data_IF_661950385286
#
_entry.id   IF_661950385286
#
_cell.length_a   1.000
_cell.length_b   1.000
_cell.length_c   1.000
_cell.angle_alpha   90.00
_cell.angle_beta   90.00
_cell.angle_gamma   90.00
#
_symmetry.space_group_name_H-M   'P 1'
#
loop_
_entity.id
_entity.type
_entity.pdbx_description
1 polymer ?
#
# COMPACT_ATOMS: atom_id res chain seq x y z
N UNK A 1 13.15 0.09 -7.98
CA UNK A 1 11.56 -0.60 -7.87
C UNK A 1 10.66 0.21 -6.78
N UNK A 2 9.55 0.35 -6.95
CA UNK A 2 9.04 0.71 -5.53
C UNK A 2 7.26 -0.38 -5.42
N UNK A 3 7.43 -0.27 -3.77
CA UNK A 3 6.70 -1.29 -3.17
C UNK A 3 5.51 -0.40 -2.87
N UNK A 4 4.32 -1.06 -2.20
CA UNK A 4 2.11 -0.41 -2.17
C UNK A 4 1.68 -1.86 -1.64
N UNK A 5 1.09 -1.34 -0.49
CA UNK A 5 -0.01 -2.35 -0.30
C UNK A 5 -1.35 -1.95 -1.52
N UNK A 6 -1.66 -2.97 -1.69
CA UNK A 6 -3.12 -2.61 -3.13
C UNK A 6 -3.41 -1.44 -4.34
N UNK A 7 -1.66 -0.52 -4.34
CA UNK A 7 -1.38 0.13 -5.15
C UNK A 7 -1.96 -0.13 -6.61
N UNK A 8 -2.03 -1.06 -7.32
CA UNK A 8 -2.25 -1.44 -8.47
C UNK A 8 -3.80 -0.96 -8.64
N UNK A 9 -4.69 -1.31 -7.48
CA UNK A 9 -6.30 -1.23 -7.25
C UNK A 9 -6.56 0.76 -6.84
N UNK A 10 -5.44 0.94 -6.64
CA UNK A 10 -5.89 2.28 -5.79
C UNK A 10 -5.03 3.28 -5.90
N UNK A 11 -3.89 3.20 -5.05
CA UNK A 11 -2.63 4.38 -5.28
C UNK A 11 -2.35 5.13 -6.80
N UNK A 12 -1.36 4.19 -7.56
CA UNK A 12 -1.05 4.40 -8.51
C UNK A 12 -2.17 5.05 -9.93
N UNK A 13 -3.15 4.07 -10.10
CA UNK A 13 -4.28 4.72 -11.14
C UNK A 13 -4.61 6.04 -10.56
N UNK A 14 -5.27 6.17 -9.02
CA UNK A 14 -5.46 7.79 -8.55
C UNK A 14 -4.72 8.67 -8.94
N UNK A 15 -3.29 8.48 -8.44
CA UNK A 15 -2.18 9.33 -8.62
C UNK A 15 -1.71 9.76 -10.26
N UNK A 16 -1.82 8.90 -11.30
CA UNK A 16 -1.93 9.19 -12.90
C UNK A 16 -3.20 10.42 -13.20
N UNK A 17 -4.02 9.42 -12.49
CA UNK A 17 -5.20 10.06 -12.97
C UNK A 17 -5.73 11.43 -12.69
N UNK A 18 -5.51 11.43 -11.12
CA UNK A 18 -5.20 12.77 -11.16
C UNK A 18 -4.69 13.85 -11.40
N UNK A 19 -3.29 13.63 -11.73
CA UNK A 19 -2.06 14.60 -12.57
C UNK A 19 -2.41 14.33 -13.75
N UNK A 20 -3.44 13.66 -14.58
CA UNK A 20 -3.56 13.98 -15.93
C UNK A 20 -4.71 14.67 -15.91
N UNK A 21 -5.84 15.21 -14.47
CA UNK A 21 -6.62 16.05 -14.61
C UNK A 21 -6.67 17.25 -14.34
N UNK A 22 -4.93 17.56 -13.48
CA UNK A 22 -4.57 19.04 -13.21
C UNK A 22 -3.25 19.14 -14.30
N UNK A 23 -3.24 18.81 -15.36
CA UNK A 23 -2.13 18.88 -16.43
C UNK A 23 -0.97 18.48 -16.40
N UNK A 24 -0.56 17.79 -15.03
CA UNK A 24 0.72 17.31 -14.74
C UNK A 24 0.74 15.75 -15.53
N UNK A 25 2.67 15.87 -16.05
CA UNK A 25 2.25 14.30 -17.09
C UNK A 25 3.32 14.05 -16.30
N UNK A 26 2.63 12.42 -15.58
CA UNK A 26 3.65 11.66 -14.72
C UNK A 26 5.03 11.37 -15.60
N UNK A 27 6.37 11.53 -14.91
CA UNK A 27 7.09 11.08 -15.23
C UNK A 27 7.83 9.65 -14.94
N UNK A 28 7.13 8.46 -14.19
CA UNK A 28 7.27 7.44 -14.07
C UNK A 28 6.02 6.89 -14.61
N UNK A 29 6.28 5.44 -15.45
CA UNK A 29 5.13 4.57 -15.40
C UNK A 29 4.97 4.25 -13.67
N UNK A 30 3.59 4.07 -13.34
CA UNK A 30 3.29 4.09 -11.83
C UNK A 30 2.38 2.37 -12.09
N UNK A 31 2.26 2.02 -13.43
CA UNK A 31 1.09 0.67 -14.09
C UNK A 31 2.36 -0.06 -14.54
N UNK A 32 3.57 -0.29 -14.71
CA UNK A 32 4.36 -1.24 -15.24
C UNK A 32 3.93 -2.88 -14.83
N UNK A 33 4.65 -3.60 -15.96
CA UNK A 33 4.07 -4.90 -16.65
C UNK A 33 3.39 -5.37 -14.70
N UNK A 34 2.43 -6.16 -15.12
CA UNK A 34 1.54 -6.35 -13.66
C UNK A 34 2.73 -7.49 -13.11
N UNK A 35 2.54 -8.62 -13.77
CA UNK A 35 2.98 -9.85 -12.70
C UNK A 35 4.46 -10.23 -12.49
N UNK A 36 5.34 -8.49 -12.93
CA UNK A 36 6.69 -8.23 -12.36
C UNK A 36 6.74 -7.91 -11.14
N UNK A 37 7.45 -8.03 -9.89
CA UNK A 37 7.91 -7.48 -9.25
C UNK A 37 8.87 -6.88 -8.79
N UNK A 38 10.10 -6.63 -9.98
CA UNK A 38 11.37 -5.79 -10.08
C UNK A 38 10.66 -4.46 -9.93
N UNK A 39 10.28 -3.75 -10.93
CA UNK A 39 9.86 -2.26 -11.04
C UNK A 39 8.92 -1.90 -10.01
N UNK A 40 7.48 -2.52 -10.08
CA UNK A 40 6.40 -2.28 -8.83
C UNK A 40 6.09 -3.91 -8.24
N UNK A 41 6.87 -3.71 -6.81
CA UNK A 41 6.36 -4.95 -5.90
C UNK A 41 4.51 -4.20 -5.57
N UNK A 42 3.49 -4.80 -5.59
CA UNK A 42 2.40 -4.70 -5.24
C UNK A 42 2.03 -5.67 -4.57
N UNK A 43 2.37 -5.86 -3.14
CA UNK A 43 2.02 -6.66 -2.17
C UNK A 43 0.67 -7.29 -2.03
N UNK A 44 -0.34 -6.46 -2.42
CA UNK A 44 -1.85 -7.22 -2.56
C UNK A 44 -1.62 -8.00 -3.29
N UNK A 45 -1.11 -7.88 -4.81
CA UNK A 45 -1.07 -8.84 -5.81
C UNK A 45 -0.14 -10.02 -5.09
N UNK A 46 1.13 -9.63 -4.93
CA UNK A 46 2.09 -10.95 -4.28
C UNK A 46 1.15 -11.99 -3.16
N UNK A 47 0.86 -11.24 -1.91
CA UNK A 47 0.33 -12.23 -1.16
C UNK A 47 -1.64 -13.31 -1.61
N UNK A 48 -1.77 -12.37 -2.88
CA UNK A 48 -3.21 -13.38 -3.35
C UNK A 48 -2.73 -14.16 -4.52
N UNK A 49 -1.36 -14.71 -4.76
CA UNK A 49 -0.92 -15.20 -5.84
C UNK A 49 -1.41 -14.76 -7.35
N UNK A 50 -1.24 -13.18 -7.48
CA UNK A 50 -2.24 -12.91 -8.37
C UNK A 50 -3.62 -12.98 -8.72
N UNK A 51 -4.98 -12.88 -7.16
CA UNK A 51 -5.77 -13.30 -7.54
C UNK A 51 -6.44 -15.07 -7.36
N UNK A 52 -5.41 -15.56 -7.23
CA UNK A 52 -5.32 -17.38 -7.15
C UNK A 52 -6.30 -17.34 -5.59
N UNK A 53 -6.51 -16.32 -4.70
CA UNK A 53 -7.04 -16.45 -3.31
C UNK A 53 -7.53 -14.81 -3.08
N UNK A 54 -8.84 -14.81 -2.26
CA UNK A 54 -9.22 -13.77 -1.49
C UNK A 54 -8.14 -12.78 -1.45
N UNK A 55 -8.95 -11.74 -1.64
CA UNK A 55 -7.97 -10.28 -1.07
C UNK A 55 -8.49 -10.13 0.80
N UNK A 56 -7.22 -9.44 1.02
CA UNK A 56 -7.31 -9.36 2.83
C UNK A 56 -6.81 -7.48 2.89
N UNK A 57 -7.14 -7.21 3.94
CA UNK A 57 -6.61 -5.91 4.23
C UNK A 57 -5.11 -5.79 4.85
N UNK A 58 -4.46 -4.52 5.08
CA UNK A 58 -3.20 -4.78 5.52
C UNK A 58 -3.29 -5.13 7.15
N UNK A 59 -3.89 -4.73 7.78
CA UNK A 59 -4.14 -5.21 9.19
C UNK A 59 -4.27 -7.06 9.44
N UNK A 60 -5.02 -7.48 8.28
CA UNK A 60 -4.88 -8.90 8.28
C UNK A 60 -3.81 -9.37 8.54
N UNK A 61 -2.78 -9.13 7.19
CA UNK A 61 -1.70 -9.76 7.33
C UNK A 61 -0.81 -9.13 8.04
N UNK A 62 -0.51 -7.83 8.50
CA UNK A 62 0.05 -7.38 10.06
C UNK A 62 -0.06 -8.45 11.35
N UNK A 63 -1.42 -8.76 11.21
CA UNK A 63 -1.76 -9.80 12.18
C UNK A 63 -1.28 -11.08 11.90
N UNK A 64 -1.33 -11.73 10.72
CA UNK A 64 -0.88 -13.09 10.63
C UNK A 64 0.52 -13.23 10.54
N UNK A 65 1.42 -11.72 10.24
CA UNK A 65 2.53 -11.52 10.70
C UNK A 65 3.37 -11.38 11.88
N UNK A 66 2.54 -11.05 12.34
CA UNK A 66 2.69 -10.97 14.19
C UNK A 66 3.54 -9.25 13.69
N UNK A 67 3.18 -8.43 12.93
CA UNK A 67 3.61 -7.36 12.55
C UNK A 67 2.89 -5.83 13.28
N UNK A 68 3.85 -5.16 14.19
CA UNK A 68 2.93 -4.37 14.97
C UNK A 68 1.44 -3.37 13.88
N UNK A 69 0.24 -3.59 13.91
CA UNK A 69 -0.75 -3.32 13.30
C UNK A 69 -1.09 -1.41 13.29
N UNK A 70 -0.49 -0.83 12.50
CA UNK A 70 -0.79 0.86 12.48
C UNK A 70 -2.31 0.98 12.87
N UNK A 71 -3.39 0.53 13.03
CA UNK A 71 -4.32 0.35 13.51
C UNK A 71 -4.21 0.53 14.94
N UNK A 72 -3.27 -0.06 15.69
CA UNK A 72 -3.11 0.05 16.95
C UNK A 72 -3.32 0.99 18.00
N UNK A 73 -3.32 2.33 17.15
CA UNK A 73 -4.10 3.98 17.50
C UNK A 73 -5.44 4.20 17.58
N UNK A 74 -5.90 3.49 17.07
CA UNK A 74 -7.68 3.58 16.86
C UNK A 74 -8.01 4.49 15.76
N UNK A 75 -7.15 5.04 14.68
CA UNK A 75 -7.87 6.02 13.88
C UNK A 75 -8.08 4.80 12.64
N UNK A 76 -8.98 4.54 11.96
CA UNK A 76 -9.11 4.41 10.51
C UNK A 76 -9.52 5.07 9.37
N UNK A 77 -9.49 4.32 8.66
CA UNK A 77 -9.68 4.75 7.50
C UNK A 77 -10.70 6.07 7.06
N UNK A 78 -12.53 5.88 8.13
CA UNK A 78 -13.54 6.07 8.40
C UNK A 78 -12.87 7.73 8.55
N UNK A 79 -12.15 7.92 9.53
CA UNK A 79 -11.37 8.95 10.68
C UNK A 79 -11.09 10.39 9.56
N UNK A 80 -10.39 9.99 8.92
CA UNK A 80 -9.75 10.89 7.89
C UNK A 80 -10.78 12.37 7.15
N UNK A 81 -11.78 11.79 7.17
CA UNK A 81 -12.39 12.90 6.49
C UNK A 81 -12.75 13.92 7.94
N UNK A 82 -13.25 13.94 8.82
CA UNK A 82 -13.64 14.61 9.78
C UNK A 82 -12.28 14.95 10.14
N UNK A 83 -11.34 13.75 10.51
CA UNK A 83 -9.90 14.88 11.01
C UNK A 83 -8.96 15.97 9.91
N UNK A 84 -9.55 15.70 8.80
CA UNK A 84 -8.88 16.53 7.57
C UNK A 84 -9.79 18.29 8.22
N UNK A 85 -11.06 17.88 8.08
CA UNK A 85 -12.25 18.87 8.23
C UNK A 85 -11.55 19.78 9.52
N UNK A 86 -11.00 19.19 10.50
CA UNK A 86 -10.37 19.79 12.19
C UNK A 86 -9.23 20.12 11.87
N UNK A 87 -8.45 19.75 10.48
CA UNK A 87 -7.34 20.51 10.53
C UNK A 87 -5.93 19.06 11.32
N UNK A 88 -6.67 17.91 11.61
CA UNK A 88 -5.30 17.33 12.43
C UNK A 88 -4.79 16.76 11.72
N UNK A 89 -3.66 17.33 10.62
CA UNK A 89 -2.80 16.91 9.39
C UNK A 89 -1.85 16.17 10.44
N UNK A 90 -1.32 16.40 11.80
CA UNK A 90 -0.31 15.47 12.24
C UNK A 90 -0.80 14.16 12.48
N UNK A 91 -2.41 13.92 13.40
CA UNK A 91 -2.59 12.71 12.94
C UNK A 91 -3.09 11.78 12.15
N UNK A 92 -3.21 12.53 11.15
CA UNK A 92 -3.17 11.61 9.67
C UNK A 92 -1.87 11.63 8.77
N UNK A 93 -0.64 11.94 9.39
CA UNK A 93 0.39 11.98 9.35
C UNK A 93 0.73 10.69 9.55
N UNK A 94 0.37 10.47 11.03
CA UNK A 94 0.69 9.24 11.90
C UNK A 94 0.15 8.12 11.50
N UNK A 95 -1.05 8.44 11.10
CA UNK A 95 -1.82 6.98 10.55
C UNK A 95 -1.17 6.72 9.50
N UNK A 96 -0.63 7.39 8.85
CA UNK A 96 -0.24 7.33 7.01
C UNK A 96 1.02 6.19 7.01
N UNK A 97 2.10 7.26 7.85
CA UNK A 97 3.31 6.59 7.89
C UNK A 97 3.76 5.37 8.77
N UNK A 98 2.43 4.98 9.85
CA UNK A 98 2.22 3.86 10.57
C UNK A 98 2.05 2.63 9.56
N UNK A 99 0.88 3.11 8.06
CA UNK A 99 0.73 2.24 7.03
C UNK A 99 1.92 1.76 6.05
N UNK A 100 2.96 2.96 6.11
CA UNK A 100 4.22 2.97 5.38
C UNK A 100 5.36 1.77 6.32
N UNK A 101 5.03 1.86 7.54
CA UNK A 101 6.11 1.37 8.01
C UNK A 101 5.89 -0.36 7.90
N UNK A 102 4.42 -0.34 8.09
CA UNK A 102 3.88 -1.89 8.11
C UNK A 102 3.80 -2.70 6.68
N UNK A 103 3.66 -1.88 5.89
CA UNK A 103 4.43 -2.11 4.17
C UNK A 103 6.01 -2.71 4.13
N UNK A 104 6.73 -1.72 5.18
CA UNK A 104 8.15 -1.73 4.79
C UNK A 104 8.39 -3.43 5.41
N UNK A 105 7.43 -3.69 7.02
CA UNK A 105 7.32 -5.07 7.25
C UNK A 105 7.24 -6.28 6.51
N UNK A 106 6.06 -5.85 6.03
CA UNK A 106 5.07 -7.10 5.11
C UNK A 106 6.14 -7.48 4.20
N UNK A 107 6.95 -6.11 3.43
CA UNK A 107 7.41 -6.69 2.16
C UNK A 107 8.79 -7.67 2.61
N UNK A 108 9.44 -6.80 3.78
CA UNK A 108 10.49 -8.33 4.07
C UNK A 108 10.34 -9.31 4.34
N UNK A 109 8.78 -9.84 4.79
CA UNK A 109 8.60 -11.19 5.37
C UNK A 109 8.03 -12.13 3.77
N UNK A 110 7.44 -10.78 2.89
CA UNK A 110 7.66 -11.40 0.93
C UNK A 110 9.21 -11.97 0.69
N UNK A 111 10.22 -10.69 0.74
CA UNK A 111 11.25 -10.87 0.11
C UNK A 111 11.58 -12.07 0.95
N UNK A 112 11.89 -11.97 2.14
CA UNK A 112 12.36 -13.48 2.67
C UNK A 112 12.00 -15.07 2.43
N UNK A 113 10.27 -14.79 2.57
CA UNK A 113 9.79 -16.09 2.37
C UNK A 113 9.02 -16.41 1.24
N UNK A 114 8.86 -15.43 0.54
CA UNK A 114 8.00 -15.77 -1.06
C UNK A 114 8.34 -15.66 -2.08
N UNK A 115 9.66 -14.45 -2.26
CA UNK A 115 10.14 -14.45 -3.38
C UNK A 115 11.00 -15.25 -4.11
N UNK A 116 10.65 -16.11 -5.17
CA UNK A 116 11.58 -17.15 -5.52
C UNK A 116 12.29 -16.50 -6.70
N UNK A 117 13.77 -16.53 -6.48
CA UNK A 117 14.85 -15.75 -7.54
C UNK A 117 14.64 -16.60 -8.96
N UNK A 118 14.55 -15.68 -9.29
CA UNK A 118 14.71 -16.58 -11.05
C UNK A 118 16.35 -16.85 -11.63
#
# INVERSE_FOLDING_TARGET
QFITFNGRSFDCPFIMLRSALLGVKATRNLMPYRYGASEHCDLMEQFTFYGAVRKFNLDFYCKAFNIKSPKASGITGLDLGPLYQERRYREIAEYCIGDVKATAELYHRWQTYLAVEK
#
